data_IF_285689150908
#
_entry.id   IF_285689150908
#
_cell.length_a   1.000
_cell.length_b   1.000
_cell.length_c   1.000
_cell.angle_alpha   90.00
_cell.angle_beta   90.00
_cell.angle_gamma   90.00
#
_symmetry.space_group_name_H-M   'P 1'
#
loop_
_entity.id
_entity.type
_entity.pdbx_description
1 polymer ?
#
# COMPACT_ATOMS: atom_id res chain seq x y z
N UNK A 1 15.04 15.57 21.20
CA UNK A 1 15.60 16.33 20.14
C UNK A 1 15.62 15.39 18.51
N UNK A 2 14.62 15.28 17.80
CA UNK A 2 13.72 14.19 16.65
C UNK A 2 14.84 15.17 15.69
N UNK A 3 16.18 15.20 15.65
CA UNK A 3 17.01 15.74 14.58
C UNK A 3 17.32 14.31 14.23
N UNK A 4 17.50 13.76 12.90
CA UNK A 4 18.14 13.18 12.04
C UNK A 4 19.27 13.17 12.53
N UNK A 5 19.97 11.51 12.79
CA UNK A 5 21.60 11.99 13.35
C UNK A 5 22.02 10.66 12.60
N UNK A 6 21.62 10.98 11.30
CA UNK A 6 22.15 10.07 10.08
C UNK A 6 22.01 8.67 10.52
N UNK A 7 23.03 7.48 9.69
CA UNK A 7 23.09 6.22 9.88
C UNK A 7 24.07 5.46 11.09
N UNK A 8 23.00 5.64 12.38
CA UNK A 8 23.59 5.20 12.92
C UNK A 8 23.44 3.50 13.65
N UNK A 9 21.87 3.29 13.45
CA UNK A 9 22.06 2.32 13.97
C UNK A 9 20.71 1.17 12.51
N UNK A 10 21.29 0.16 11.95
CA UNK A 10 20.65 -0.36 10.70
C UNK A 10 19.68 -0.67 10.91
N UNK A 11 18.55 -0.91 11.83
CA UNK A 11 17.03 -1.60 11.84
C UNK A 11 16.51 0.27 11.65
N UNK A 12 16.81 1.24 12.10
CA UNK A 12 16.27 2.24 11.72
C UNK A 12 16.74 3.50 10.04
N UNK A 13 17.56 3.00 9.99
CA UNK A 13 18.44 4.15 8.74
C UNK A 13 19.76 3.01 8.30
N UNK A 14 19.49 2.23 7.39
CA UNK A 14 20.90 1.95 6.66
C UNK A 14 21.17 2.45 5.07
N UNK A 15 22.44 3.07 4.67
CA UNK A 15 22.74 3.73 3.83
C UNK A 15 22.73 2.72 2.64
N UNK A 16 22.68 1.29 2.27
CA UNK A 16 22.25 0.83 1.38
C UNK A 16 20.90 0.63 0.32
N UNK A 17 20.41 0.22 2.36
CA UNK A 17 18.92 0.96 1.72
C UNK A 17 17.89 1.90 1.40
N UNK A 18 18.67 2.83 1.92
CA UNK A 18 18.18 4.53 1.98
C UNK A 18 17.97 4.88 0.43
N UNK A 19 19.79 4.29 0.08
CA UNK A 19 20.37 4.35 -1.61
C UNK A 19 19.08 3.60 -2.51
N UNK A 20 18.69 2.27 -2.50
CA UNK A 20 17.51 1.58 -2.97
C UNK A 20 15.97 2.21 -2.83
N UNK A 21 15.61 2.59 -1.89
CA UNK A 21 14.30 3.28 -1.40
C UNK A 21 14.32 4.53 -2.07
N UNK A 22 15.34 5.29 -1.97
CA UNK A 22 15.33 6.73 -2.95
C UNK A 22 15.00 6.59 -4.38
N UNK A 23 15.82 5.87 -4.91
CA UNK A 23 16.01 4.89 -6.12
C UNK A 23 14.29 4.51 -6.63
N UNK A 24 13.37 3.58 -5.63
CA UNK A 24 12.37 3.30 -6.22
C UNK A 24 11.22 4.60 -5.94
N UNK A 25 11.38 4.99 -4.91
CA UNK A 25 10.65 6.56 -4.91
C UNK A 25 10.85 6.93 -6.07
N UNK A 26 11.82 7.83 -6.53
CA UNK A 26 12.02 8.15 -7.66
C UNK A 26 11.66 7.75 -9.03
N UNK A 27 11.64 6.58 -9.39
CA UNK A 27 11.09 5.60 -10.36
C UNK A 27 9.40 5.31 -10.29
N UNK A 28 8.63 5.06 -9.33
CA UNK A 28 7.71 5.59 -9.06
C UNK A 28 7.01 6.95 -9.01
N UNK A 29 7.87 8.08 -8.75
CA UNK A 29 7.14 9.47 -8.50
C UNK A 29 6.72 9.42 -7.25
N UNK A 30 7.18 8.67 -6.42
CA UNK A 30 6.63 9.25 -4.80
C UNK A 30 7.23 9.84 -4.39
N UNK A 31 7.29 10.26 -3.05
CA UNK A 31 8.00 10.98 -1.79
C UNK A 31 9.14 10.47 -1.06
N UNK A 32 8.33 8.93 -0.77
CA UNK A 32 9.45 8.20 -0.33
C UNK A 32 9.13 6.70 0.14
N UNK A 33 10.36 5.86 -0.16
CA UNK A 33 9.76 4.25 -0.07
C UNK A 33 10.31 3.62 1.10
N UNK A 34 10.21 2.59 1.48
CA UNK A 34 10.27 1.43 2.44
C UNK A 34 10.56 0.03 2.23
N UNK A 35 11.84 -0.30 1.74
CA UNK A 35 11.80 -1.99 1.58
C UNK A 35 11.30 -2.78 2.74
N UNK A 36 10.95 -3.62 2.41
CA UNK A 36 10.52 -4.88 3.36
C UNK A 36 10.90 -5.81 2.76
N UNK A 37 10.81 -7.31 4.02
CA UNK A 37 11.46 -8.59 3.57
C UNK A 37 10.84 -9.39 2.54
N UNK A 38 9.79 -8.94 2.04
CA UNK A 38 8.91 -10.19 0.88
C UNK A 38 7.97 -8.56 0.52
N UNK A 39 6.99 -9.22 -0.55
CA UNK A 39 6.17 -8.20 -1.25
C UNK A 39 4.98 -8.61 -0.50
N UNK A 40 4.74 -9.64 0.43
CA UNK A 40 4.21 -10.76 0.97
C UNK A 40 4.17 -9.03 2.53
N UNK A 41 5.01 -8.84 2.91
CA UNK A 41 5.25 -8.28 4.07
C UNK A 41 5.12 -6.13 3.47
N UNK A 42 5.31 -6.35 2.70
CA UNK A 42 4.71 -5.10 1.93
C UNK A 42 3.46 -4.82 2.05
N UNK A 43 2.86 -5.36 1.57
CA UNK A 43 1.38 -5.41 1.45
C UNK A 43 0.79 -6.04 2.90
N UNK A 44 1.21 -6.55 3.81
CA UNK A 44 0.79 -6.55 5.23
C UNK A 44 1.10 -5.24 5.95
N UNK A 45 2.71 -4.80 5.90
CA UNK A 45 2.52 -3.56 6.71
C UNK A 45 1.68 -2.01 6.06
N UNK A 46 1.85 -2.04 4.97
CA UNK A 46 1.09 -1.27 4.30
C UNK A 46 -0.40 -1.31 4.94
N UNK A 47 -1.32 -2.15 4.76
CA UNK A 47 -2.69 -2.20 5.59
C UNK A 47 -2.59 -2.03 7.29
N UNK A 48 -1.30 -2.81 7.81
CA UNK A 48 -1.58 -2.38 9.30
C UNK A 48 -1.16 -1.16 10.04
N UNK A 49 -0.41 -0.52 9.04
CA UNK A 49 0.02 0.91 9.22
C UNK A 49 -1.42 2.07 9.83
N UNK A 50 -2.49 1.71 8.69
CA UNK A 50 -3.18 2.18 8.57
C UNK A 50 -4.53 1.60 9.08
N UNK A 51 -5.05 0.30 9.78
CA UNK A 51 -5.74 -0.43 9.70
C UNK A 51 -5.64 -0.84 11.76
N UNK A 52 -6.62 -1.14 12.16
CA UNK A 52 -6.39 -1.49 13.78
C UNK A 52 -7.89 -2.98 13.50
N UNK A 53 -7.68 -3.48 14.72
CA UNK A 53 -8.94 -4.44 14.66
C UNK A 53 -10.41 -4.07 14.89
N UNK A 54 -11.41 -4.03 14.00
CA UNK A 54 -12.54 -3.60 13.62
C UNK A 54 -12.99 -2.58 12.51
N UNK A 55 -11.84 -2.24 11.89
CA UNK A 55 -11.71 -1.79 10.60
C UNK A 55 -11.87 -2.80 9.19
N UNK A 56 -11.88 -2.05 8.42
CA UNK A 56 -12.31 -2.47 7.03
C UNK A 56 -11.66 -2.09 5.80
N UNK A 57 -11.52 -3.47 4.76
CA UNK A 57 -10.93 -2.96 3.44
C UNK A 57 -11.34 -3.68 1.99
N UNK A 58 -11.47 -2.81 0.92
CA UNK A 58 -12.21 -2.86 -0.29
C UNK A 58 -10.77 -3.63 -0.59
N UNK A 59 -11.08 -4.62 -1.44
CA UNK A 59 -10.05 -5.49 -2.22
C UNK A 59 -10.81 -5.89 -3.68
N UNK A 60 -10.23 -5.46 -4.48
CA UNK A 60 -10.20 -6.76 -6.10
C UNK A 60 -10.43 -8.20 -5.73
N UNK A 61 -11.18 -8.87 -6.31
CA UNK A 61 -10.80 -10.12 -6.11
C UNK A 61 -9.72 -10.84 -6.88
N UNK A 62 -9.61 -10.25 -8.14
CA UNK A 62 -8.06 -10.28 -8.86
C UNK A 62 -6.84 -9.83 -8.34
N UNK A 63 -6.26 -10.40 -7.63
CA UNK A 63 -4.79 -10.22 -6.74
C UNK A 63 -4.50 -11.40 -6.62
N UNK A 64 -3.09 -11.69 -6.30
CA UNK A 64 -1.99 -12.71 -5.76
C UNK A 64 -2.78 -13.65 -5.23
N UNK A 65 -2.62 -14.89 -5.23
CA UNK A 65 -3.16 -15.73 -4.46
C UNK A 65 -2.99 -15.40 -2.62
N UNK A 66 -1.55 -15.57 -3.08
CA UNK A 66 -0.89 -15.47 -1.15
C UNK A 66 -1.81 -13.95 -0.67
N UNK A 67 -2.03 -12.79 -1.47
CA UNK A 67 -2.30 -11.49 -1.04
C UNK A 67 -4.05 -11.83 -0.75
N UNK A 68 -5.02 -12.63 -1.69
CA UNK A 68 -6.02 -12.83 -1.38
C UNK A 68 -6.26 -13.59 -0.16
N UNK A 69 -5.20 -15.02 0.08
CA UNK A 69 -5.46 -15.48 1.32
C UNK A 69 -5.02 -14.77 2.93
N UNK A 70 -3.76 -13.91 2.49
CA UNK A 70 -3.88 -13.03 3.50
C UNK A 70 -5.07 -11.92 4.48
N UNK A 71 -5.48 -11.66 2.85
CA UNK A 71 -6.70 -10.61 3.37
C UNK A 71 -7.92 -11.54 3.52
N UNK A 72 -8.39 -12.42 3.38
CA UNK A 72 -8.86 -13.47 3.71
C UNK A 72 -8.81 -14.54 4.68
N UNK A 73 -7.77 -14.44 5.37
CA UNK A 73 -8.20 -15.70 6.41
C UNK A 73 -7.21 -14.61 7.55
N UNK A 74 -5.93 -14.16 7.46
CA UNK A 74 -4.82 -13.69 8.19
C UNK A 74 -5.44 -12.33 8.92
N UNK A 75 -5.41 -11.46 8.56
CA UNK A 75 -6.09 -10.13 8.37
C UNK A 75 -7.95 -10.10 9.79
N UNK A 76 -8.11 -11.14 9.26
CA UNK A 76 -9.07 -11.42 10.15
C UNK A 76 -8.76 -11.97 11.56
N UNK A 77 -7.63 -12.34 11.41
CA UNK A 77 -7.18 -12.53 13.26
C UNK A 77 -6.54 -11.80 13.90
N UNK A 78 -6.11 -10.68 12.66
CA UNK A 78 -6.36 -8.89 13.78
C UNK A 78 -7.13 -8.29 13.60
N UNK A 79 -8.39 -9.00 13.50
CA UNK A 79 -9.92 -8.00 13.77
C UNK A 79 -10.13 -6.78 12.76
N UNK A 80 -9.29 -7.24 11.58
CA UNK A 80 -9.60 -6.35 10.03
C UNK A 80 -10.39 -7.58 9.26
N UNK A 81 -11.48 -6.77 8.87
CA UNK A 81 -12.20 -7.24 7.83
C UNK A 81 -12.17 -6.99 6.58
N UNK A 82 -12.19 -7.55 5.28
CA UNK A 82 -12.00 -7.75 3.53
C UNK A 82 -13.50 -8.16 3.51
N UNK A 83 -13.35 -6.78 2.31
CA UNK A 83 -14.83 -7.35 1.27
C UNK A 83 -14.35 -7.26 0.03
N UNK A 84 -14.03 -8.23 -0.97
CA UNK A 84 -13.61 -8.52 -2.10
C UNK A 84 -14.71 -8.50 -3.13
N UNK A 85 -14.19 -7.54 -4.21
CA UNK A 85 -15.28 -7.30 -5.20
C UNK A 85 -14.75 -6.94 -6.79
N UNK A 86 -15.73 -7.31 -7.51
CA UNK A 86 -15.49 -7.78 -8.81
C UNK A 86 -15.16 -6.50 -9.81
N UNK A 87 -13.74 -6.37 -9.92
CA UNK A 87 -13.09 -5.06 -10.69
C UNK A 87 -13.53 -4.74 -11.93
N UNK A 88 -14.64 -5.35 -12.37
CA UNK A 88 -14.83 -5.40 -13.58
C UNK A 88 -16.08 -4.50 -13.53
N UNK A 89 -17.13 -4.50 -12.42
CA UNK A 89 -18.06 -3.97 -11.55
C UNK A 89 -18.25 -2.54 -12.23
N UNK A 90 -19.62 -1.97 -12.33
CA UNK A 90 -19.58 -0.61 -11.76
C UNK A 90 -19.24 -0.08 -10.91
N UNK A 91 -19.02 1.47 -10.81
CA UNK A 91 -18.69 2.41 -9.97
C UNK A 91 -19.77 2.25 -8.50
N UNK A 92 -20.95 2.40 -9.14
CA UNK A 92 -22.25 1.79 -8.28
C UNK A 92 -22.52 0.61 -7.81
N UNK A 93 -22.08 -0.24 -8.36
CA UNK A 93 -21.98 -1.14 -7.42
C UNK A 93 -20.94 -1.75 -6.24
N UNK A 94 -19.50 -1.35 -7.03
CA UNK A 94 -18.25 -1.36 -6.26
C UNK A 94 -18.71 -0.42 -4.77
N UNK A 95 -19.57 0.95 -5.16
CA UNK A 95 -19.93 1.76 -3.69
C UNK A 95 -20.18 0.84 -2.86
N UNK A 96 -21.08 -0.05 -2.95
CA UNK A 96 -21.88 -0.69 -2.05
C UNK A 96 -20.74 -1.88 -1.15
N UNK A 97 -19.83 -2.35 -1.27
CA UNK A 97 -18.87 -2.37 -0.27
C UNK A 97 -17.99 -1.97 0.88
N UNK A 98 -18.43 -0.75 0.19
CA UNK A 98 -18.13 0.76 1.40
C UNK A 98 -18.57 0.39 3.06
N UNK A 99 -17.84 0.41 3.38
CA UNK A 99 -18.82 0.85 5.52
C UNK A 99 -17.95 1.65 5.80
N UNK A 100 -18.85 2.45 7.05
CA UNK A 100 -18.28 3.68 7.62
C UNK A 100 -16.96 3.42 8.21
N UNK A 101 -16.18 1.97 8.78
CA UNK A 101 -15.40 1.91 8.67
C UNK A 101 -14.07 1.31 8.07
N UNK A 102 -14.40 1.42 6.35
CA UNK A 102 -13.36 1.36 5.67
C UNK A 102 -12.22 2.66 5.58
N UNK A 103 -11.01 1.85 5.52
CA UNK A 103 -9.95 2.54 5.83
C UNK A 103 -8.49 2.41 4.59
N UNK A 104 -9.22 1.48 3.51
CA UNK A 104 -8.19 1.65 2.75
C UNK A 104 -8.78 0.58 0.99
N UNK A 105 -8.82 0.82 -0.51
CA UNK A 105 -8.92 0.45 -0.88
C UNK A 105 -7.44 -0.33 -1.49
N UNK A 106 -7.85 -1.94 -1.76
CA UNK A 106 -6.29 -2.20 -2.70
C UNK A 106 -6.65 -3.37 -3.41
N UNK A 107 -5.71 -3.12 -4.84
CA UNK A 107 -5.90 -3.84 -6.02
C UNK A 107 -4.33 -4.05 -6.39
N UNK A 108 -4.51 -5.14 -7.07
CA UNK A 108 -3.20 -5.42 -8.23
C UNK A 108 -3.44 -5.08 -9.70
N UNK A 109 -2.41 -4.58 -10.45
CA UNK A 109 -2.17 -3.52 -11.71
C UNK A 109 -2.27 -4.51 -12.73
N UNK A 110 -2.11 -5.49 -12.51
CA UNK A 110 -2.06 -6.69 -13.21
C UNK A 110 -2.00 -8.18 -12.46
N UNK A 111 -3.38 -8.79 -12.61
CA UNK A 111 -3.81 -9.63 -12.00
C UNK A 111 -2.90 -10.93 -12.58
N UNK A 112 -2.68 -11.61 -11.34
CA UNK A 112 -2.01 -13.41 -11.21
C UNK A 112 -2.52 -14.38 -10.85
N UNK A 113 -3.46 -15.31 -11.52
CA UNK A 113 -2.60 -15.16 -13.03
C UNK A 113 -3.92 -14.99 -14.02
N UNK A 114 -4.75 -13.91 -13.57
CA UNK A 114 -5.82 -13.66 -14.70
C UNK A 114 -5.58 -13.14 -15.87
N UNK A 115 -4.46 -12.32 -15.97
CA UNK A 115 -3.90 -11.18 -16.76
C UNK A 115 -4.75 -10.26 -16.93
N UNK A 116 -5.72 -9.85 -16.44
CA UNK A 116 -6.40 -8.81 -16.31
C UNK A 116 -5.88 -7.39 -15.70
N UNK A 117 -6.25 -6.55 -16.07
CA UNK A 117 -5.65 -5.10 -16.10
C UNK A 117 -6.76 -4.30 -15.18
N UNK A 118 -6.34 -3.87 -13.87
CA UNK A 118 -6.94 -2.66 -13.20
C UNK A 118 -7.30 -1.41 -13.75
N UNK A 119 -8.69 -1.09 -13.73
CA UNK A 119 -8.88 0.27 -13.97
C UNK A 119 -8.41 1.12 -12.73
N UNK A 120 -7.12 2.08 -13.25
CA UNK A 120 -6.46 2.32 -11.88
C UNK A 120 -7.40 3.83 -11.51
N UNK A 121 -7.56 4.55 -12.19
CA UNK A 121 -8.56 5.86 -12.16
C UNK A 121 -9.68 5.54 -11.58
N UNK A 122 -10.64 4.47 -12.15
CA UNK A 122 -12.12 4.09 -11.38
C UNK A 122 -11.33 3.98 -10.02
N UNK A 123 -10.70 3.03 -9.53
CA UNK A 123 -10.48 2.56 -8.29
C UNK A 123 -9.94 3.67 -7.52
N UNK A 124 -8.87 4.49 -7.71
CA UNK A 124 -8.70 5.66 -7.47
C UNK A 124 -9.77 7.03 -6.75
N UNK A 125 -10.87 6.97 -8.56
CA UNK A 125 -12.15 7.76 -7.82
C UNK A 125 -12.92 6.95 -7.00
N UNK A 126 -13.12 6.04 -6.75
CA UNK A 126 -13.82 5.25 -5.84
C UNK A 126 -13.35 5.42 -4.39
N UNK A 127 -12.13 5.56 -4.18
CA UNK A 127 -11.16 5.66 -3.15
C UNK A 127 -11.61 6.93 -2.17
N UNK A 128 -10.96 7.81 -3.21
CA UNK A 128 -10.89 9.12 -2.80
C UNK A 128 -12.61 9.60 -2.80
N UNK A 129 -13.32 9.34 -3.31
CA UNK A 129 -14.67 9.62 -3.19
C UNK A 129 -15.33 9.55 -1.61
N UNK A 130 -14.57 7.62 -0.94
CA UNK A 130 -14.83 7.51 0.31
C UNK A 130 -14.03 8.03 1.15
N UNK A 131 -12.85 8.92 0.80
CA UNK A 131 -11.34 9.41 1.80
C UNK A 131 -11.38 8.28 1.91
N UNK A 132 -10.54 7.83 1.75
CA UNK A 132 -9.37 6.50 2.22
C UNK A 132 -8.83 6.32 1.06
N UNK A 133 -6.91 5.86 1.67
CA UNK A 133 -6.21 5.59 0.33
C UNK A 133 -6.68 4.38 -0.38
N UNK A 134 -5.88 4.99 -1.95
CA UNK A 134 -5.83 3.61 -2.87
C UNK A 134 -4.51 3.13 -2.62
N UNK A 135 -4.20 1.79 -2.78
CA UNK A 135 -2.89 0.79 -2.78
C UNK A 135 -2.97 -0.25 -3.72
N UNK A 136 -2.24 -0.06 -4.21
CA UNK A 136 -2.14 -0.87 -5.57
C UNK A 136 -0.67 -1.83 -5.21
N UNK A 137 -0.80 -2.60 -5.60
CA UNK A 137 0.15 -4.18 -5.76
C UNK A 137 0.78 -3.68 -7.42
N UNK A 138 1.69 -3.48 -7.77
CA UNK A 138 2.72 -2.85 -9.42
C UNK A 138 3.68 -3.79 -9.46
N UNK A 139 3.74 -4.91 -8.62
CA UNK A 139 5.07 -6.11 -8.42
C UNK A 139 4.93 -6.22 -10.55
N UNK A 140 4.14 -6.75 -11.12
CA UNK A 140 4.75 -7.10 -12.80
C UNK A 140 4.87 -6.43 -13.56
N UNK A 141 3.92 -5.10 -13.49
CA UNK A 141 4.59 -4.05 -14.80
C UNK A 141 5.83 -3.10 -14.34
N UNK A 142 6.07 -3.23 -13.01
CA UNK A 142 7.58 -1.94 -12.34
C UNK A 142 7.03 -1.09 -12.90
N UNK A 143 7.71 0.06 -12.40
CA UNK A 143 7.78 1.28 -12.44
C UNK A 143 8.48 1.54 -13.79
N UNK A 144 8.62 1.11 -14.59
CA UNK A 144 8.77 0.73 -15.97
C UNK A 144 7.88 0.64 -16.83
N UNK A 145 6.73 0.22 -16.56
CA UNK A 145 5.09 0.11 -17.48
C UNK A 145 4.78 0.45 -17.18
N UNK A 146 4.45 0.77 -15.79
CA UNK A 146 3.75 1.48 -15.28
C UNK A 146 3.72 2.11 -13.94
N UNK A 147 3.02 3.38 -14.03
CA UNK A 147 2.97 3.88 -12.40
C UNK A 147 2.24 4.66 -12.08
N UNK A 148 1.30 3.94 -11.04
CA UNK A 148 0.24 3.66 -10.24
C UNK A 148 -0.39 5.06 -9.64
N UNK A 149 1.05 5.82 -9.10
CA UNK A 149 0.87 7.21 -8.70
C UNK A 149 0.10 8.18 -9.77
N UNK A 150 0.71 8.01 -11.22
CA UNK A 150 0.12 9.17 -11.99
C UNK A 150 -1.55 8.75 -12.58
N UNK A 151 -2.10 7.36 -11.87
CA UNK A 151 -3.27 7.49 -11.74
C UNK A 151 -4.19 7.04 -10.77
N UNK A 152 -3.77 7.89 -9.79
CA UNK A 152 -3.97 8.50 -8.33
C UNK A 152 -3.81 7.38 -7.19
N UNK A 153 -2.82 6.28 -7.45
CA UNK A 153 -2.51 5.35 -6.26
C UNK A 153 -1.92 6.38 -5.62
N UNK A 154 -2.36 6.24 -3.81
CA UNK A 154 -1.87 6.65 -3.00
C UNK A 154 -0.26 5.94 -2.11
N UNK A 155 -0.50 4.55 -2.04
CA UNK A 155 0.60 3.90 -2.16
C UNK A 155 0.61 2.99 -3.03
N UNK A 156 2.00 2.86 -3.20
CA UNK A 156 2.08 1.52 -4.26
C UNK A 156 3.24 0.52 -3.11
N UNK A 157 2.70 -1.08 -3.59
CA UNK A 157 2.96 -2.28 -3.16
C UNK A 157 4.20 -2.69 -4.19
N UNK A 158 5.28 -3.22 -4.23
CA UNK A 158 5.78 -4.81 -4.89
C UNK A 158 6.69 -5.90 -4.28
N UNK A 159 6.19 -6.64 -4.95
CA UNK A 159 7.35 -7.73 -4.65
C UNK A 159 8.88 -7.44 -5.23
N UNK A 160 9.58 -7.10 -4.91
CA UNK A 160 11.33 -6.51 -5.13
C UNK A 160 12.10 -8.23 -6.28
N UNK A 161 11.30 -9.19 -5.28
CA UNK A 161 11.63 -10.53 -5.85
C UNK A 161 11.24 -10.80 -7.32
N UNK A 162 10.25 -10.32 -7.74
CA UNK A 162 9.79 -10.47 -9.32
C UNK A 162 10.96 -9.69 -10.24
N UNK A 163 10.27 -8.96 -11.15
CA UNK A 163 11.53 -8.70 -11.89
C UNK A 163 12.01 -7.09 -11.50
N UNK A 164 11.37 -6.51 -10.32
CA UNK A 164 12.98 -5.53 -9.64
C UNK A 164 14.00 -6.06 -9.67
N UNK A 165 14.01 -7.47 -9.34
CA UNK A 165 15.74 -8.33 -8.90
C UNK A 165 16.35 -8.26 -10.21
N UNK A 166 15.61 -8.42 -11.25
CA UNK A 166 15.63 -8.71 -12.45
C UNK A 166 17.01 -10.54 -12.53
N UNK A 167 17.07 -11.20 -11.88
CA UNK A 167 18.05 -12.21 -11.78
C UNK A 167 17.02 -13.56 -11.10
N UNK A 168 15.98 -13.14 -10.31
CA UNK A 168 15.02 -13.81 -9.65
C UNK A 168 16.07 -14.45 -8.94
N UNK A 169 16.81 -14.09 -8.05
CA UNK A 169 17.40 -14.55 -6.93
C UNK A 169 17.97 -13.99 -5.55
N UNK A 170 17.40 -12.54 -5.49
CA UNK A 170 16.47 -11.92 -3.86
C UNK A 170 15.43 -11.44 -3.77
N UNK A 171 15.01 -12.17 -2.58
CA UNK A 171 14.25 -11.52 -1.85
C UNK A 171 13.68 -10.24 -1.70
N UNK A 172 12.84 -10.03 -1.70
CA UNK A 172 12.25 -8.95 -0.92
C UNK A 172 10.69 -7.89 -1.31
N UNK A 173 10.71 -6.78 -0.91
CA UNK A 173 9.45 -6.44 -1.33
C UNK A 173 9.62 -4.74 -0.82
N UNK A 174 8.54 -3.43 -1.31
CA UNK A 174 8.92 -2.30 -1.36
C UNK A 174 7.58 -1.59 -0.82
N UNK A 175 7.40 -0.41 0.02
CA UNK A 175 6.01 0.23 -0.22
C UNK A 175 6.84 1.77 -0.52
N UNK A 176 5.95 2.21 -1.16
CA UNK A 176 6.35 3.72 -1.70
C UNK A 176 4.81 4.51 -1.50
N UNK A 177 5.39 5.61 -0.97
CA UNK A 177 4.47 6.80 -0.32
C UNK A 177 4.06 7.57 -1.67
N UNK A 178 3.56 8.31 -2.39
CA UNK A 178 2.93 8.91 -3.14
C UNK A 178 3.26 10.56 -2.70
N UNK A 179 2.82 10.74 -1.06
CA UNK A 179 2.53 11.86 -1.00
C UNK A 179 1.35 13.16 -0.83
N UNK A 180 0.36 12.27 -1.45
CA UNK A 180 -0.87 13.00 -2.11
C UNK A 180 -2.17 12.69 -1.27
N UNK A 181 -2.11 11.68 -0.63
CA UNK A 181 -3.11 11.22 0.51
C UNK A 181 -3.40 12.36 1.33
N UNK A 182 -4.47 12.75 1.68
CA UNK A 182 -4.62 13.46 2.74
C UNK A 182 -5.36 12.99 4.15
N UNK A 183 -3.51 12.67 4.75
CA UNK A 183 -4.14 12.03 5.93
C UNK A 183 -5.17 12.94 7.27
N UNK A 184 -4.92 14.25 7.02
CA UNK A 184 -5.61 15.08 8.14
C UNK A 184 -7.51 15.22 7.59
N UNK A 185 -7.92 14.34 6.77
CA UNK A 185 -9.18 14.19 6.45
C UNK A 185 -10.24 13.32 7.86
N UNK A 186 -9.65 13.42 8.85
CA UNK A 186 -10.84 12.66 10.31
C UNK A 186 -10.84 11.44 10.18
N UNK A 187 -10.09 9.95 9.20
CA UNK A 187 -10.65 9.01 9.27
C UNK A 187 -9.48 8.66 10.30
N UNK A 188 -7.93 9.20 9.49
CA UNK A 188 -6.60 8.61 10.37
C UNK A 188 -6.03 9.30 11.85
N UNK A 189 -6.91 9.11 12.81
CA UNK A 189 -6.31 9.92 13.91
C UNK A 189 -4.65 9.69 14.58
N UNK A 190 -4.75 7.99 14.09
CA UNK A 190 -3.24 8.08 14.30
C UNK A 190 -1.98 8.24 13.72
N UNK A 191 -2.28 9.40 12.80
CA UNK A 191 -1.03 10.23 11.52
C UNK A 191 -1.51 11.83 12.07
N UNK A 192 -2.41 12.04 12.82
CA UNK A 192 -3.01 13.42 13.36
C UNK A 192 -2.72 14.02 14.54
N UNK A 193 -2.59 13.28 15.29
CA UNK A 193 -2.58 13.19 17.03
C UNK A 193 -1.22 13.14 17.57
N UNK A 194 -1.01 13.47 18.79
CA UNK A 194 0.59 13.19 18.92
C UNK A 194 1.00 11.92 19.49
N UNK A 195 1.90 10.90 18.94
CA UNK A 195 1.84 9.39 19.07
C UNK A 195 2.92 9.43 20.86
N UNK A 196 1.96 8.95 21.44
CA UNK A 196 2.73 8.85 23.24
C UNK A 196 3.72 7.80 22.48
N UNK A 197 4.17 6.71 22.23
CA UNK A 197 5.28 5.48 21.91
C UNK A 197 5.99 6.50 21.55
N UNK A 198 6.43 7.47 20.32
CA UNK A 198 7.08 8.32 20.06
C UNK A 198 7.01 10.02 20.02
N UNK A 199 7.20 9.80 21.41
CA UNK A 199 7.68 11.13 22.04
C UNK A 199 6.58 12.72 21.91
N UNK A 200 5.57 11.99 21.38
CA UNK A 200 4.61 13.15 20.47
C UNK A 200 4.66 13.44 19.49
N UNK A 201 5.71 12.77 18.42
CA UNK A 201 5.15 12.95 17.17
C UNK A 201 3.58 13.22 16.43
N UNK A 202 3.67 13.82 15.57
CA UNK A 202 2.54 13.82 14.07
C UNK A 202 3.17 13.92 13.10
N UNK A 203 2.74 12.50 12.25
CA UNK A 203 2.94 12.57 11.60
C UNK A 203 3.03 13.28 10.05
N UNK A 204 1.87 13.89 10.27
CA UNK A 204 0.96 14.88 9.57
C UNK A 204 1.28 16.04 9.29
#
# INVERSE_FOLDING_TARGET
DLKDNGFFYTRLANPTADAVEKKIADLEGGVGAMLTSAGQAASLIAIMNICQAGDHVVSATTIYGGTFNLFAVTLKKFGIDVTFVDQTADIEELQKAFKPNTKAVFGETLANPSLEVLDLEKFATLAHNNNVPFIVDNTFPTPVLCRPIEWGADIVTHSTSKYMDGHAVALGGVIVDSGNFNWANGKFPEFTEPDESYHGVVYT
#
